data_IF_892209261254
#
_entry.id   IF_892209261254
#
_cell.length_a   1.000
_cell.length_b   1.000
_cell.length_c   1.000
_cell.angle_alpha   90.00
_cell.angle_beta   90.00
_cell.angle_gamma   90.00
#
_symmetry.space_group_name_H-M   'P 1'
#
loop_
_entity.id
_entity.type
_entity.pdbx_description
1 polymer ?
#
# COMPACT_ATOMS: atom_id res chain seq x y z
N UNK A 1 12.47 -5.79 26.28
CA UNK A 1 11.18 -6.17 24.79
C UNK A 1 11.61 -7.33 24.63
N UNK A 2 9.86 -8.15 25.07
CA UNK A 2 10.08 -9.46 25.53
C UNK A 2 9.68 -9.83 23.83
N UNK A 3 10.40 -10.66 23.03
CA UNK A 3 10.92 -11.32 22.02
C UNK A 3 9.31 -12.53 21.63
N UNK A 4 8.19 -12.20 21.16
CA UNK A 4 6.72 -12.63 20.70
C UNK A 4 7.49 -13.07 19.15
N UNK A 5 8.01 -13.85 19.15
CA UNK A 5 8.48 -14.73 17.46
C UNK A 5 7.70 -16.24 18.47
N UNK A 6 7.29 -16.90 17.97
CA UNK A 6 6.51 -18.42 17.78
C UNK A 6 7.29 -18.57 17.26
N UNK A 7 8.35 -19.59 16.46
CA UNK A 7 8.84 -20.13 15.82
C UNK A 7 8.12 -20.86 14.31
N UNK A 8 7.59 -19.96 13.77
CA UNK A 8 6.99 -20.53 12.71
C UNK A 8 7.91 -21.58 11.32
N UNK A 9 7.36 -22.27 11.89
CA UNK A 9 8.23 -23.58 10.34
C UNK A 9 8.66 -22.29 9.04
N UNK A 10 9.41 -22.47 8.60
CA UNK A 10 9.89 -21.71 7.43
C UNK A 10 8.26 -22.61 6.26
N UNK A 11 7.41 -21.25 6.00
CA UNK A 11 6.77 -21.64 5.26
C UNK A 11 7.59 -21.98 3.68
N UNK A 12 7.17 -23.06 3.10
CA UNK A 12 8.18 -23.59 1.92
C UNK A 12 7.05 -22.81 1.24
N UNK A 13 7.28 -21.61 0.55
CA UNK A 13 6.62 -21.55 -0.99
C UNK A 13 6.76 -22.00 -1.82
N UNK A 14 6.16 -22.98 -2.08
CA UNK A 14 5.91 -23.80 -3.41
C UNK A 14 5.48 -22.17 -4.03
N UNK A 15 6.46 -21.22 -4.87
CA UNK A 15 6.09 -20.32 -5.40
C UNK A 15 5.16 -20.78 -6.11
N UNK A 16 4.06 -20.36 -6.95
CA UNK A 16 3.58 -20.69 -8.23
C UNK A 16 4.47 -20.11 -9.16
N UNK A 17 5.09 -20.84 -9.89
CA UNK A 17 5.49 -20.05 -10.77
C UNK A 17 5.55 -18.12 -10.83
N UNK A 18 6.55 -17.62 -10.50
CA UNK A 18 6.02 -16.02 -11.04
C UNK A 18 4.91 -15.45 -12.27
N UNK A 19 5.86 -16.54 -13.35
CA UNK A 19 5.15 -16.39 -14.93
C UNK A 19 3.61 -16.57 -14.46
N UNK A 20 2.70 -17.09 -14.11
CA UNK A 20 1.45 -17.37 -14.28
C UNK A 20 0.34 -16.27 -13.71
N UNK A 21 1.28 -15.52 -12.83
CA UNK A 21 0.49 -14.45 -11.70
C UNK A 21 0.50 -13.32 -12.72
N UNK A 22 1.67 -13.08 -13.40
CA UNK A 22 2.01 -11.38 -13.92
C UNK A 22 1.14 -11.52 -14.96
N UNK A 23 0.69 -12.87 -16.00
CA UNK A 23 -0.03 -13.14 -16.72
C UNK A 23 -1.39 -12.63 -16.49
N UNK A 24 -1.88 -12.50 -15.05
CA UNK A 24 -3.33 -12.65 -14.90
C UNK A 24 -3.55 -11.13 -14.14
N UNK A 25 -2.90 -10.73 -13.97
CA UNK A 25 -2.98 -9.35 -12.92
C UNK A 25 -1.83 -8.47 -13.39
N UNK A 26 -2.75 -7.14 -13.69
CA UNK A 26 -1.25 -6.06 -13.92
C UNK A 26 -0.71 -5.43 -12.57
N UNK A 27 0.56 -5.37 -12.19
CA UNK A 27 1.07 -4.80 -11.17
C UNK A 27 1.12 -3.31 -11.48
N UNK A 28 0.80 -2.63 -10.52
CA UNK A 28 0.54 -0.99 -10.29
C UNK A 28 1.14 -0.20 -9.36
N UNK A 29 2.39 -0.19 -9.53
CA UNK A 29 2.87 1.09 -8.21
C UNK A 29 1.86 2.16 -8.16
N UNK A 30 1.92 2.77 -7.22
CA UNK A 30 1.09 3.92 -7.45
C UNK A 30 1.86 4.70 -6.25
N UNK A 31 2.84 5.61 -6.27
CA UNK A 31 3.82 6.54 -5.66
C UNK A 31 3.21 7.88 -5.42
N UNK A 32 3.61 8.43 -4.49
CA UNK A 32 3.96 10.04 -4.30
C UNK A 32 4.95 10.99 -3.96
N UNK A 33 5.17 11.56 -5.37
CA UNK A 33 6.86 11.68 -5.22
C UNK A 33 6.59 13.66 -5.19
N UNK A 34 7.65 14.13 -3.97
CA UNK A 34 7.36 15.69 -3.73
C UNK A 34 8.33 16.15 -5.10
N UNK A 35 7.73 17.20 -5.49
CA UNK A 35 8.20 17.99 -6.99
C UNK A 35 9.19 19.12 -5.65
N UNK A 36 10.61 19.29 -5.68
CA UNK A 36 10.99 20.56 -4.91
C UNK A 36 11.65 21.47 -5.63
N UNK A 37 11.60 21.42 -6.69
CA UNK A 37 12.10 22.38 -7.89
C UNK A 37 11.50 23.74 -7.98
N UNK A 38 10.54 23.34 -8.02
CA UNK A 38 9.48 24.74 -8.34
C UNK A 38 8.93 25.16 -7.02
N UNK A 39 9.49 24.66 -6.01
CA UNK A 39 9.00 25.19 -4.48
C UNK A 39 9.10 26.71 -4.13
N UNK A 40 10.18 27.36 -4.78
CA UNK A 40 10.13 28.92 -4.31
C UNK A 40 9.26 29.36 -4.95
N UNK A 41 8.92 29.25 -6.23
CA UNK A 41 7.77 29.69 -7.08
C UNK A 41 6.81 29.38 -6.82
N UNK A 42 6.08 28.24 -6.62
CA UNK A 42 5.20 27.54 -5.65
C UNK A 42 4.50 28.44 -4.83
N UNK A 43 5.36 28.67 -3.51
CA UNK A 43 5.52 28.91 -2.69
C UNK A 43 4.99 30.99 -2.72
N UNK A 44 5.66 31.36 -3.50
CA UNK A 44 5.11 32.74 -3.81
C UNK A 44 3.59 33.07 -4.49
N UNK A 45 2.86 31.71 -4.72
CA UNK A 45 1.55 31.72 -5.20
C UNK A 45 0.41 30.70 -4.08
N UNK A 46 1.37 30.75 -2.86
CA UNK A 46 0.55 30.23 -1.65
C UNK A 46 0.74 28.74 -1.08
N UNK A 47 1.70 27.73 -2.44
CA UNK A 47 1.56 26.43 -2.07
C UNK A 47 2.90 26.06 -1.42
N UNK A 48 3.26 25.67 -0.32
CA UNK A 48 4.37 25.13 0.45
C UNK A 48 4.51 24.03 -0.18
N UNK A 49 4.06 23.00 -0.75
CA UNK A 49 4.63 21.91 -1.44
C UNK A 49 3.81 20.73 -2.57
N UNK A 50 4.30 20.99 -3.57
CA UNK A 50 3.70 19.78 -4.56
C UNK A 50 3.77 18.69 -4.49
N UNK A 51 3.41 17.56 -5.20
CA UNK A 51 3.66 16.33 -5.28
C UNK A 51 2.91 15.83 -6.22
N UNK A 52 3.79 14.89 -7.14
CA UNK A 52 2.85 13.98 -8.39
C UNK A 52 2.65 12.74 -7.50
N UNK A 53 1.73 12.15 -7.93
CA UNK A 53 0.95 11.38 -7.53
C UNK A 53 0.66 10.78 -8.73
N UNK A 54 1.45 9.41 -9.29
CA UNK A 54 0.90 8.56 -10.65
C UNK A 54 1.39 6.81 -10.46
N UNK A 55 0.71 6.08 -11.35
CA UNK A 55 0.15 5.00 -10.69
C UNK A 55 1.32 4.46 -12.45
N UNK A 56 2.35 3.91 -11.87
CA UNK A 56 2.71 2.75 -13.21
C UNK A 56 2.58 1.60 -13.26
N UNK A 57 1.82 1.22 -14.67
CA UNK A 57 2.01 -0.64 -15.37
C UNK A 57 3.02 -0.89 -15.91
N UNK A 58 3.26 -1.98 -14.79
CA UNK A 58 4.75 -2.61 -14.98
C UNK A 58 4.66 -3.26 -16.34
N UNK A 59 3.25 -4.09 -16.61
CA UNK A 59 3.53 -4.97 -17.53
C UNK A 59 3.69 -3.82 -18.62
N UNK A 60 3.18 -2.89 -19.01
CA UNK A 60 3.31 -1.85 -20.62
C UNK A 60 4.04 -0.85 -20.31
N UNK A 61 4.77 -0.40 -18.88
CA UNK A 61 5.68 0.59 -19.01
C UNK A 61 5.15 2.09 -18.83
N UNK A 62 3.59 1.82 -19.06
CA UNK A 62 3.14 3.25 -19.42
C UNK A 62 2.34 3.49 -17.92
N UNK A 63 2.35 5.13 -18.00
CA UNK A 63 1.47 5.37 -16.42
C UNK A 63 0.16 5.54 -16.55
N UNK A 64 -0.57 4.64 -15.88
CA UNK A 64 -2.29 4.79 -16.23
C UNK A 64 -2.60 5.93 -15.68
N UNK A 65 -1.90 6.59 -14.89
CA UNK A 65 -2.91 8.10 -13.99
C UNK A 65 -1.52 8.82 -13.78
N UNK A 66 -2.18 10.05 -13.74
CA UNK A 66 -1.37 11.06 -12.67
C UNK A 66 -1.95 12.30 -12.36
N UNK A 67 -1.49 12.24 -10.95
CA UNK A 67 -2.67 13.82 -10.35
C UNK A 67 -1.19 14.77 -10.01
N UNK A 68 -1.54 16.07 -10.10
CA UNK A 68 -0.46 16.67 -9.41
C UNK A 68 -1.52 17.60 -8.36
N UNK A 69 -0.73 17.33 -7.10
CA UNK A 69 -1.92 17.80 -5.76
C UNK A 69 -0.95 19.40 -5.13
N UNK A 70 -1.83 20.37 -5.20
CA UNK A 70 -1.07 21.91 -4.47
C UNK A 70 -1.25 20.99 -2.94
N UNK A 71 -0.62 21.72 -2.31
CA UNK A 71 -0.26 21.83 -0.53
C UNK A 71 0.00 20.24 -0.05
N UNK A 72 -0.20 20.02 1.20
CA UNK A 72 0.33 19.19 2.33
C UNK A 72 -0.59 18.04 2.43
N UNK A 73 -1.79 17.95 1.61
CA UNK A 73 -2.71 16.78 1.81
C UNK A 73 -2.30 15.39 2.10
N UNK A 74 -2.44 14.55 2.70
CA UNK A 74 -2.25 13.22 3.13
C UNK A 74 -2.10 12.67 1.25
N UNK A 75 -1.38 11.56 1.09
CA UNK A 75 -1.39 10.60 0.13
C UNK A 75 -3.17 9.93 -0.22
N UNK A 76 -3.59 9.33 0.79
CA UNK A 76 -4.12 8.45 1.16
C UNK A 76 -5.93 9.54 0.81
N UNK A 77 -5.75 10.99 0.32
CA UNK A 77 -7.08 11.66 -0.16
C UNK A 77 -6.82 11.31 -1.31
N UNK A 78 -6.22 10.55 -2.57
CA UNK A 78 -5.59 10.40 -3.30
C UNK A 78 -6.23 9.33 -4.46
N UNK A 79 -5.29 8.35 -3.10
CA UNK A 79 -5.43 6.83 -3.56
C UNK A 79 -6.49 6.46 -4.24
N UNK A 80 -7.86 7.00 -3.82
CA UNK A 80 -9.52 5.93 -4.44
C UNK A 80 -9.38 6.61 -6.26
N UNK A 81 -9.32 7.52 -6.45
CA UNK A 81 -8.87 8.57 -7.65
C UNK A 81 -8.06 7.83 -8.26
N UNK A 82 -6.78 7.26 -7.96
CA UNK A 82 -5.76 6.77 -8.57
C UNK A 82 -5.89 5.43 -8.99
N UNK A 83 -7.15 4.52 -7.79
CA UNK A 83 -7.08 3.16 -7.82
C UNK A 83 -8.09 2.72 -8.78
N UNK A 84 -9.29 4.12 -8.89
CA UNK A 84 -10.33 3.57 -9.82
C UNK A 84 -9.84 3.93 -11.35
N UNK A 85 -8.79 4.71 -11.68
CA UNK A 85 -8.02 4.80 -13.04
C UNK A 85 -6.91 3.39 -13.22
N UNK A 86 -6.93 2.66 -12.80
CA UNK A 86 -6.23 1.44 -12.97
C UNK A 86 -7.34 0.39 -14.21
N UNK A 87 -6.41 -0.68 -14.83
CA UNK A 87 -7.44 -1.50 -15.10
C UNK A 87 -8.29 -2.20 -14.26
N UNK A 88 -8.89 -2.83 -14.70
CA UNK A 88 -10.06 -3.65 -13.57
C UNK A 88 -9.44 -4.71 -13.03
N UNK A 89 -8.53 -5.63 -13.74
CA UNK A 89 -7.20 -7.18 -13.03
C UNK A 89 -5.47 -6.39 -12.35
N UNK A 90 -6.08 -5.11 -12.30
CA UNK A 90 -4.60 -4.44 -11.72
C UNK A 90 -4.27 -4.68 -10.26
N UNK A 91 -3.22 -4.76 -9.80
CA UNK A 91 -2.71 -5.38 -8.53
C UNK A 91 -2.24 -3.65 -7.76
N UNK A 92 -2.91 -2.24 -6.98
CA UNK A 92 -2.45 -1.40 -6.97
C UNK A 92 -1.04 -1.62 -5.76
N UNK A 93 0.10 -1.44 -5.90
CA UNK A 93 0.67 -1.46 -5.30
C UNK A 93 0.93 -0.02 -4.45
N UNK A 94 0.95 -0.15 -2.80
CA UNK A 94 1.30 1.32 -2.28
C UNK A 94 1.84 1.62 -0.81
N UNK A 95 2.88 2.82 -0.43
CA UNK A 95 3.45 2.45 0.37
C UNK A 95 2.55 3.45 1.85
N UNK A 96 2.98 3.23 2.59
CA UNK A 96 2.25 3.55 4.22
C UNK A 96 1.81 5.41 3.95
N UNK A 97 2.11 5.84 3.19
CA UNK A 97 1.33 6.90 2.57
C UNK A 97 -0.43 7.08 2.27
N UNK A 98 -0.26 6.01 1.89
CA UNK A 98 -1.60 5.78 1.03
C UNK A 98 -2.48 5.09 2.51
N UNK A 99 -2.26 4.13 3.47
CA UNK A 99 -2.82 3.28 4.20
C UNK A 99 -3.64 3.79 5.31
N UNK A 100 -4.39 4.56 5.27
CA UNK A 100 -5.57 4.99 5.78
C UNK A 100 -6.99 4.25 5.73
N UNK A 101 -6.85 3.05 7.19
CA UNK A 101 -7.89 2.59 8.16
C UNK A 101 -9.40 2.80 6.77
N UNK A 102 -9.69 4.00 6.77
CA UNK A 102 -11.24 4.22 6.10
C UNK A 102 -10.58 3.69 4.59
N UNK A 103 -9.51 3.93 4.37
CA UNK A 103 -9.08 3.66 2.74
C UNK A 103 -8.97 2.44 2.21
N UNK A 104 -8.48 1.40 3.02
CA UNK A 104 -7.90 -0.05 3.17
C UNK A 104 -9.76 -0.36 2.82
N UNK A 105 -10.22 -0.24 4.22
CA UNK A 105 -11.12 -0.77 4.44
C UNK A 105 -12.90 -0.87 3.41
N UNK A 106 -12.62 0.72 2.53
CA UNK A 106 -13.34 0.41 1.49
C UNK A 106 -13.29 0.04 -0.31
N UNK A 107 -12.02 0.09 -0.32
CA UNK A 107 -11.03 -0.87 -1.18
C UNK A 107 -11.27 -1.61 -1.36
N UNK A 108 -11.20 -2.87 0.13
CA UNK A 108 -11.28 -3.69 0.37
C UNK A 108 -13.35 -4.51 0.65
N UNK A 109 -14.01 -3.61 0.16
CA UNK A 109 -14.99 -3.72 -0.13
C UNK A 109 -15.75 -3.37 -1.52
N UNK A 110 -15.05 -3.02 -2.30
CA UNK A 110 -15.53 -2.41 -3.77
C UNK A 110 -14.15 -3.96 -4.28
N UNK A 111 -14.04 -4.50 -3.79
CA UNK A 111 -13.46 -5.79 -4.60
C UNK A 111 -11.97 -5.20 -5.53
N UNK A 112 -11.35 -4.17 -4.82
CA UNK A 112 -10.17 -3.72 -5.30
C UNK A 112 -9.02 -4.46 -4.97
N UNK A 113 -7.97 -4.91 -5.71
CA UNK A 113 -7.23 -5.80 -5.86
C UNK A 113 -5.64 -4.87 -5.00
N UNK A 114 -5.28 -5.10 -4.18
CA UNK A 114 -4.02 -3.57 -3.55
C UNK A 114 -3.10 -5.03 -2.91
N UNK A 115 -2.07 -4.37 -2.52
CA UNK A 115 -0.51 -4.44 -1.53
C UNK A 115 -0.29 -3.45 -1.63
N UNK A 116 -0.69 -2.98 0.66
CA UNK A 116 -0.27 -1.94 0.93
C UNK A 116 0.72 -1.95 2.21
N UNK A 117 1.81 -1.25 1.87
CA UNK A 117 2.84 -1.38 3.31
C UNK A 117 2.01 -0.94 4.53
N UNK A 118 2.09 -1.24 5.62
CA UNK A 118 1.05 -0.69 6.75
C UNK A 118 1.99 -0.16 7.17
N UNK A 119 1.44 1.10 8.35
CA UNK A 119 2.69 2.08 9.33
C UNK A 119 2.61 1.08 10.64
N UNK A 120 3.87 1.24 10.83
CA UNK A 120 4.24 0.63 12.26
C UNK A 120 3.75 0.90 13.66
N UNK A 121 3.03 2.39 13.37
CA UNK A 121 1.51 2.57 14.63
C UNK A 121 0.51 1.80 14.43
N UNK A 122 0.32 1.40 13.36
CA UNK A 122 -1.19 0.38 12.92
C UNK A 122 -0.61 -0.56 15.08
N UNK A 123 -1.99 -0.92 15.12
CA UNK A 123 -2.37 -1.88 16.33
C UNK A 123 -2.79 -2.85 15.24
N UNK A 124 -2.12 -4.57 15.11
CA UNK A 124 -2.27 -5.83 14.95
C UNK A 124 -2.71 -6.38 15.86
N UNK A 125 -4.13 -6.90 16.03
CA UNK A 125 -4.50 -8.44 16.38
C UNK A 125 -4.42 -9.91 15.53
N UNK A 126 -3.84 -10.85 16.20
CA UNK A 126 -4.01 -12.09 15.58
C UNK A 126 -5.61 -13.01 15.50
N UNK A 127 -6.21 -13.14 14.78
CA UNK A 127 -7.12 -13.80 14.71
C UNK A 127 -6.82 -15.14 15.23
N UNK A 128 -7.35 -16.16 16.40
CA UNK A 128 -6.56 -17.59 16.27
C UNK A 128 -7.34 -18.39 15.49
N UNK A 129 -6.28 -19.17 15.00
CA UNK A 129 -7.02 -20.49 13.81
C UNK A 129 -7.02 -19.54 12.48
N UNK A 130 -6.46 -18.87 12.39
CA UNK A 130 -6.74 -17.82 10.52
C UNK A 130 -5.01 -17.47 10.07
N UNK A 131 -4.66 -17.21 8.90
CA UNK A 131 -4.10 -16.38 8.16
C UNK A 131 -4.09 -15.07 8.13
N UNK A 132 -4.82 -14.25 8.81
CA UNK A 132 -5.66 -13.44 9.18
C UNK A 132 -5.60 -12.29 10.57
N UNK A 133 -5.39 -10.74 10.39
CA UNK A 133 -4.96 -10.35 11.33
C UNK A 133 -6.43 -8.77 11.55
N UNK A 134 -6.79 -8.90 12.62
CA UNK A 134 -7.57 -7.38 12.74
C UNK A 134 -6.61 -6.22 12.38
N UNK A 135 -5.93 -5.24 12.06
CA UNK A 135 -5.57 -4.06 11.59
C UNK A 135 -6.15 -2.85 12.05
N UNK A 136 -5.65 -2.08 12.77
CA UNK A 136 -6.24 -0.96 13.73
C UNK A 136 -7.61 -1.20 14.75
N UNK A 137 -8.09 0.18 15.18
CA UNK A 137 -8.58 -0.09 16.05
C UNK A 137 -10.44 0.58 15.83
N UNK A 138 -11.42 0.00 16.84
CA UNK A 138 -12.53 0.97 16.80
C UNK A 138 -13.09 0.58 15.52
N UNK A 139 -14.18 1.37 14.79
CA UNK A 139 -15.01 0.91 13.77
C UNK A 139 -14.66 1.22 12.43
N UNK A 140 -13.26 1.58 12.45
CA UNK A 140 -11.76 1.98 11.54
C UNK A 140 -11.05 0.42 11.26
N UNK A 141 -11.08 -0.68 12.01
CA UNK A 141 -10.52 -1.55 12.25
C UNK A 141 -11.07 -2.81 11.06
N UNK A 142 -10.47 -3.52 10.45
CA UNK A 142 -10.92 -4.20 9.01
C UNK A 142 -9.80 -5.52 9.47
N UNK A 143 -10.04 -6.40 9.22
CA UNK A 143 -9.46 -8.13 8.94
C UNK A 143 -8.68 -8.47 7.53
N UNK A 144 -7.43 -8.51 7.61
CA UNK A 144 -6.65 -8.43 6.44
C UNK A 144 -5.87 -9.99 6.37
N UNK A 145 -5.48 -10.37 5.77
CA UNK A 145 -4.17 -10.57 5.90
C UNK A 145 -2.95 -10.04 5.34
N UNK A 146 -1.83 -10.32 6.55
CA UNK A 146 -0.53 -9.28 6.72
C UNK A 146 0.17 -9.99 6.66
N UNK A 147 1.30 -9.70 6.22
CA UNK A 147 2.08 -10.87 5.61
C UNK A 147 3.43 -9.71 6.10
N UNK A 148 4.02 -10.32 7.06
CA UNK A 148 5.45 -9.03 7.54
C UNK A 148 6.62 -9.83 7.63
N UNK A 149 7.65 -9.34 6.95
CA UNK A 149 9.03 -9.40 6.80
C UNK A 149 9.89 -8.51 7.59
N UNK A 150 10.78 -8.94 8.38
CA UNK A 150 11.56 -8.42 9.32
C UNK A 150 13.32 -8.47 8.58
N UNK A 151 13.74 -7.54 8.32
CA UNK A 151 15.27 -7.39 8.08
C UNK A 151 15.58 -7.60 9.16
N UNK A 152 16.46 -8.93 9.51
CA UNK A 152 17.27 -8.78 10.54
C UNK A 152 18.54 -8.32 10.86
N UNK A 153 19.11 -7.40 9.62
CA UNK A 153 20.62 -7.08 9.29
C UNK A 153 19.56 -5.40 9.84
N UNK A 154 18.88 -5.10 8.94
CA UNK A 154 18.50 -3.36 9.01
C UNK A 154 17.39 -3.21 10.35
N UNK A 155 17.35 -4.35 11.20
CA UNK A 155 16.18 -3.81 11.94
C UNK A 155 14.97 -3.92 11.30
N UNK A 156 14.56 -3.81 10.22
CA UNK A 156 13.42 -3.18 9.83
C UNK A 156 12.28 -4.07 9.82
N UNK A 157 10.82 -3.61 9.92
CA UNK A 157 9.80 -4.37 9.89
C UNK A 157 8.80 -3.80 8.49
N UNK A 158 8.28 -4.58 7.92
CA UNK A 158 7.41 -4.19 6.24
C UNK A 158 6.26 -5.25 6.70
N UNK A 159 5.14 -4.75 6.79
CA UNK A 159 4.28 -5.49 6.85
C UNK A 159 3.30 -5.11 5.55
N UNK A 160 2.70 -5.69 4.50
CA UNK A 160 2.33 -5.63 3.48
C UNK A 160 1.24 -6.58 3.62
N UNK A 161 -0.12 -5.60 3.51
CA UNK A 161 -1.80 -6.47 3.36
C UNK A 161 -2.15 -6.58 1.70
N UNK A 162 -2.11 -7.65 1.36
CA UNK A 162 -2.70 -8.01 0.04
C UNK A 162 -3.89 -8.86 0.44
N UNK A 163 -4.41 -8.52 -0.43
CA UNK A 163 -6.09 -8.91 -0.61
C UNK A 163 -6.05 -10.26 -1.08
N UNK A 164 -7.02 -11.14 -0.76
CA UNK A 164 -7.28 -12.36 -1.56
C UNK A 164 -8.45 -12.36 -2.50
#
# INVERSE_FOLDING_TARGET
MKSYFKKNNLINLNLIPPIKIAQRYQICPIDSTIITLTSKLLFKIGYSQVKLISGLNLSTGVPEDTLINFGSNHDYNYGQEMIDALPKNAIAVMDRGFASLNFIKQNSLMNNYFVLRLPNNYKLQFLEKSEFMKVGTGQKSGIYRVINFCDLENRSEYKTSPKT
#
